data_IF_559294189844
#
_entry.id   IF_559294189844
#
_cell.length_a   1.000
_cell.length_b   1.000
_cell.length_c   1.000
_cell.angle_alpha   90.00
_cell.angle_beta   90.00
_cell.angle_gamma   90.00
#
_symmetry.space_group_name_H-M   'P 1'
#
loop_
_entity.id
_entity.type
_entity.pdbx_description
1 polymer ?
#
# COMPACT_ATOMS: atom_id res chain seq x y z
N UNK A 1 -22.84 1.55 6.53
CA UNK A 1 -23.04 2.95 6.38
C UNK A 1 -21.42 3.72 6.06
N UNK A 2 -20.65 3.35 5.20
CA UNK A 2 -19.84 3.70 5.31
C UNK A 2 -19.70 5.20 4.02
N UNK A 3 -20.85 5.56 3.83
CA UNK A 3 -21.44 6.81 3.06
C UNK A 3 -21.75 7.76 4.20
N UNK A 4 -21.47 8.31 5.33
CA UNK A 4 -21.61 9.22 5.83
C UNK A 4 -20.81 9.97 5.14
N UNK A 5 -20.77 11.38 5.29
CA UNK A 5 -20.35 12.51 4.96
C UNK A 5 -18.47 12.12 6.06
N UNK A 6 -18.90 12.19 7.15
CA UNK A 6 -17.33 11.93 7.78
C UNK A 6 -16.80 10.52 7.55
N UNK A 7 -16.82 9.39 7.18
CA UNK A 7 -16.08 8.40 6.67
C UNK A 7 -15.35 8.63 5.43
N UNK A 8 -16.27 9.46 4.54
CA UNK A 8 -15.58 9.69 3.36
C UNK A 8 -14.09 10.89 3.40
N UNK A 9 -14.77 11.83 4.84
CA UNK A 9 -13.75 12.89 4.69
C UNK A 9 -12.17 12.18 5.37
N UNK A 10 -12.07 10.95 6.13
CA UNK A 10 -11.48 10.84 6.98
C UNK A 10 -10.57 10.08 5.97
N UNK A 11 -11.12 9.22 5.02
CA UNK A 11 -10.52 8.24 4.75
C UNK A 11 -9.38 9.57 3.35
N UNK A 12 -10.52 10.53 2.88
CA UNK A 12 -9.47 11.38 2.16
C UNK A 12 -8.40 11.85 2.54
N UNK A 13 -8.41 12.48 3.87
CA UNK A 13 -7.23 13.25 4.66
C UNK A 13 -6.56 12.31 4.93
N UNK A 14 -6.22 10.85 5.29
CA UNK A 14 -5.47 10.08 5.13
C UNK A 14 -4.91 9.11 4.24
N UNK A 15 -5.41 8.28 3.24
CA UNK A 15 -5.22 7.93 2.09
C UNK A 15 -4.89 8.85 1.05
N UNK A 16 -5.28 9.76 0.61
CA UNK A 16 -4.58 10.67 -0.35
C UNK A 16 -3.84 11.81 -0.28
N UNK A 17 -4.45 12.85 0.64
CA UNK A 17 -3.13 14.15 1.08
C UNK A 17 -2.25 13.80 1.61
N UNK A 18 -1.88 13.02 2.38
CA UNK A 18 -0.48 12.61 2.90
C UNK A 18 0.15 12.08 1.83
N UNK A 19 -0.03 10.85 1.01
CA UNK A 19 0.72 10.62 -0.25
C UNK A 19 1.11 11.84 -1.07
N UNK A 20 -0.22 12.16 -1.20
CA UNK A 20 -0.32 13.78 -2.32
C UNK A 20 1.21 14.64 -1.58
N UNK A 21 1.25 14.65 -0.80
CA UNK A 21 2.07 16.04 -0.04
C UNK A 21 3.27 15.24 0.07
N UNK A 22 3.50 13.75 0.41
CA UNK A 22 4.87 13.20 0.26
C UNK A 22 5.49 13.40 -1.06
N UNK A 23 4.82 12.86 -2.26
CA UNK A 23 5.30 12.90 -3.55
C UNK A 23 5.59 14.56 -3.47
N UNK A 24 4.77 15.18 -3.02
CA UNK A 24 5.50 16.99 -3.98
C UNK A 24 6.56 17.00 -2.97
N UNK A 25 6.71 17.30 -1.74
CA UNK A 25 7.49 17.47 -0.95
C UNK A 25 8.99 16.75 -1.15
N UNK A 26 8.66 15.50 -1.39
CA UNK A 26 10.23 14.69 -1.27
C UNK A 26 10.75 14.43 -2.72
N UNK A 27 9.32 14.72 -3.67
CA UNK A 27 10.02 15.31 -5.01
C UNK A 27 10.12 13.41 -5.99
N UNK A 28 9.36 12.85 -5.39
CA UNK A 28 9.42 11.21 -5.42
C UNK A 28 8.68 10.84 -6.94
N UNK A 29 8.71 12.31 -8.00
CA UNK A 29 7.93 12.04 -9.01
C UNK A 29 8.81 13.07 -10.10
N UNK A 30 8.74 12.58 -11.62
CA UNK A 30 9.57 13.46 -12.35
C UNK A 30 8.75 14.81 -12.56
N UNK A 31 9.53 15.89 -12.79
CA UNK A 31 9.14 17.14 -13.05
C UNK A 31 8.00 17.59 -13.49
N UNK A 32 6.73 17.79 -14.02
CA UNK A 32 6.09 18.09 -14.70
C UNK A 32 4.62 16.91 -14.09
N UNK A 33 5.03 15.99 -13.24
CA UNK A 33 3.78 15.37 -13.23
C UNK A 33 3.28 15.41 -11.13
N UNK A 34 3.88 16.21 -10.43
CA UNK A 34 3.57 16.11 -9.34
C UNK A 34 2.14 16.75 -9.13
N UNK A 35 1.68 17.26 -10.03
CA UNK A 35 0.11 17.29 -9.17
C UNK A 35 -1.19 16.90 -10.38
N UNK A 36 -0.32 16.10 -11.48
CA UNK A 36 -1.16 15.11 -12.69
C UNK A 36 -1.51 13.86 -11.44
N UNK A 37 -0.26 13.23 -10.99
CA UNK A 37 -0.09 11.88 -9.89
C UNK A 37 -0.81 11.65 -8.81
N UNK A 38 -0.72 12.79 -7.64
CA UNK A 38 -1.88 13.29 -6.98
C UNK A 38 -3.33 12.79 -7.83
N UNK A 39 -3.92 13.78 -8.79
CA UNK A 39 -4.94 14.01 -9.53
C UNK A 39 -5.55 12.36 -9.62
N UNK A 40 -4.68 11.51 -10.44
CA UNK A 40 -4.84 9.77 -10.56
C UNK A 40 -5.42 9.68 -9.35
N UNK A 41 -4.22 9.25 -8.25
CA UNK A 41 -4.61 8.96 -6.98
C UNK A 41 -5.79 8.88 -6.50
N UNK A 42 -6.25 10.01 -6.52
CA UNK A 42 -7.15 10.84 -5.60
C UNK A 42 -8.30 10.04 -6.60
N UNK A 43 -8.67 10.31 -8.07
CA UNK A 43 -9.60 9.76 -8.90
C UNK A 43 -9.92 7.85 -8.30
N UNK A 44 -8.56 7.46 -8.64
CA UNK A 44 -8.57 5.56 -8.72
C UNK A 44 -8.64 5.80 -6.85
N UNK A 45 -8.86 6.41 -6.27
CA UNK A 45 -8.84 6.22 -4.56
C UNK A 45 -11.17 6.76 -4.71
N UNK A 46 -11.08 7.59 -5.21
CA UNK A 46 -12.69 7.73 -4.97
C UNK A 46 -13.46 6.44 -5.52
N UNK A 47 -12.93 6.11 -6.75
CA UNK A 47 -13.50 4.71 -7.51
C UNK A 47 -13.32 3.26 -6.55
N UNK A 48 -12.73 3.10 -5.67
CA UNK A 48 -12.73 2.26 -4.30
C UNK A 48 -13.55 2.06 -3.50
N UNK A 49 -13.47 3.72 -2.91
CA UNK A 49 -14.59 3.83 -2.03
C UNK A 49 -15.90 3.76 -2.23
N UNK A 50 -16.27 4.15 -3.12
CA UNK A 50 -17.63 4.13 -3.99
C UNK A 50 -17.65 2.82 -4.27
N UNK A 51 -17.29 2.10 -4.53
CA UNK A 51 -17.44 0.82 -5.17
C UNK A 51 -17.75 -0.61 -4.35
N UNK A 52 -18.66 -0.62 -3.69
CA UNK A 52 -18.83 -2.04 -2.38
C UNK A 52 -18.66 -3.17 -2.63
N UNK A 53 -18.53 -3.08 -4.19
CA UNK A 53 -18.83 -5.28 -4.55
C UNK A 53 -16.89 -5.28 -4.17
N UNK A 54 -15.75 -4.35 -4.14
CA UNK A 54 -14.72 -4.42 -4.01
C UNK A 54 -13.95 -5.39 -3.12
N UNK A 55 -14.76 -5.69 -1.87
CA UNK A 55 -15.19 -6.53 -0.60
C UNK A 55 -15.57 -7.87 -0.74
N UNK A 56 -14.49 -9.16 -1.19
CA UNK A 56 -15.12 -10.32 -0.90
C UNK A 56 -15.42 -10.66 -0.14
N UNK A 57 -16.11 -12.28 0.35
CA UNK A 57 -16.73 -12.59 1.53
C UNK A 57 -15.44 -13.38 2.55
N UNK A 58 -14.57 -13.61 2.29
CA UNK A 58 -13.10 -13.88 2.98
C UNK A 58 -12.35 -12.63 2.89
N UNK A 59 -12.81 -11.25 3.24
CA UNK A 59 -12.22 -10.33 3.16
C UNK A 59 -10.70 -9.54 2.56
N UNK A 60 -10.84 -10.16 1.43
CA UNK A 60 -9.61 -9.91 0.26
C UNK A 60 -10.76 -8.38 -0.57
N UNK A 61 -10.05 -7.49 -1.06
CA UNK A 61 -9.87 -6.59 -2.27
C UNK A 61 -10.22 -6.89 -3.38
N UNK A 62 -10.82 -6.62 -4.27
CA UNK A 62 -11.15 -6.82 -6.08
C UNK A 62 -10.32 -6.15 -6.18
N UNK A 63 -9.49 -5.96 -6.72
CA UNK A 63 -8.39 -4.64 -6.75
C UNK A 63 -7.71 -3.87 -5.99
N UNK A 64 -7.11 -3.08 -6.82
CA UNK A 64 -6.05 -2.42 -5.64
C UNK A 64 -6.96 -1.28 -4.12
N UNK A 65 -6.37 -1.75 -3.66
CA UNK A 65 -7.29 -1.23 -2.27
C UNK A 65 -6.89 0.53 -1.59
N UNK A 66 -6.97 1.16 -3.05
CA UNK A 66 -6.12 2.74 -2.62
C UNK A 66 -4.93 2.57 -1.23
N UNK A 67 -3.85 1.70 -1.28
CA UNK A 67 -2.97 1.85 0.16
C UNK A 67 -1.95 2.90 -0.29
N UNK A 68 -2.29 4.02 -0.73
CA UNK A 68 -0.88 4.82 -1.34
C UNK A 68 -0.12 5.43 -0.35
N UNK A 69 -0.68 5.47 1.03
CA UNK A 69 0.56 5.54 2.01
C UNK A 69 1.97 4.89 2.19
N UNK A 70 1.58 3.29 1.72
CA UNK A 70 2.33 2.56 1.74
C UNK A 70 3.11 2.34 0.52
N UNK A 71 2.45 2.79 -0.42
CA UNK A 71 3.19 2.44 -1.50
C UNK A 71 4.17 4.06 -1.24
N UNK A 72 4.09 4.90 -0.91
CA UNK A 72 4.65 6.09 -1.06
C UNK A 72 5.75 6.12 0.33
N UNK A 73 5.62 5.42 1.30
CA UNK A 73 6.77 4.81 2.36
C UNK A 73 7.76 3.35 2.09
N UNK A 74 7.19 2.71 0.86
CA UNK A 74 8.00 2.13 -0.29
C UNK A 74 9.29 2.56 -1.12
N UNK A 75 8.26 3.80 -1.63
CA UNK A 75 9.50 4.85 -2.71
C UNK A 75 10.73 5.35 -1.12
N UNK A 76 9.96 5.94 -0.50
CA UNK A 76 10.84 6.51 0.59
C UNK A 76 12.23 5.64 1.33
N UNK A 77 11.43 4.39 1.54
CA UNK A 77 12.53 3.40 2.70
C UNK A 77 13.95 2.84 1.36
N UNK A 78 13.26 2.53 0.36
CA UNK A 78 13.44 2.32 -0.57
C UNK A 78 14.76 2.87 -1.71
N UNK A 79 14.07 4.28 -1.68
CA UNK A 79 15.11 5.08 -2.58
C UNK A 79 15.14 5.47 -3.84
N UNK A 80 13.81 4.91 -4.29
CA UNK A 80 13.65 4.64 -5.62
C UNK A 80 13.52 5.50 -6.49
N UNK A 81 14.01 5.45 -8.04
CA UNK A 81 13.94 6.72 -8.87
C UNK A 81 12.68 7.18 -9.23
N UNK A 82 12.75 8.27 -9.64
CA UNK A 82 11.18 9.06 -9.86
C UNK A 82 10.40 8.50 -11.20
N UNK A 83 11.18 8.07 -12.19
CA UNK A 83 11.04 7.02 -13.53
C UNK A 83 10.28 6.00 -12.84
N UNK A 84 10.45 4.89 -11.92
CA UNK A 84 10.28 3.84 -11.25
C UNK A 84 8.94 4.38 -10.50
N UNK A 85 9.25 5.04 -9.84
CA UNK A 85 7.71 5.74 -8.71
C UNK A 85 6.53 5.78 -9.51
N UNK A 86 6.80 6.80 -10.73
CA UNK A 86 5.81 7.29 -11.99
C UNK A 86 4.94 5.86 -12.36
N UNK A 87 5.68 4.64 -12.67
CA UNK A 87 5.21 3.44 -13.24
C UNK A 87 4.61 2.23 -12.43
N UNK A 88 5.01 2.42 -11.34
CA UNK A 88 4.13 2.12 -10.34
C UNK A 88 3.21 2.71 -10.17
N UNK A 89 3.34 3.54 -9.68
CA UNK A 89 1.75 4.70 -10.03
C UNK A 89 0.61 4.39 -10.79
N UNK A 90 1.45 4.22 -11.39
CA UNK A 90 0.40 3.96 -13.12
C UNK A 90 -0.18 2.72 -12.99
N UNK A 91 0.65 1.71 -12.78
CA UNK A 91 0.39 0.38 -12.96
C UNK A 91 -0.72 0.16 -12.03
N UNK A 92 -0.43 0.46 -10.32
CA UNK A 92 -1.45 0.27 -9.12
C UNK A 92 -3.03 1.11 -9.48
N UNK A 93 -2.56 1.79 -10.08
CA UNK A 93 -3.95 2.87 -10.53
C UNK A 93 -4.83 1.89 -11.80
N UNK A 94 -4.32 1.41 -12.33
CA UNK A 94 -4.89 0.05 -13.27
C UNK A 94 -5.25 -0.76 -12.72
N UNK A 95 -4.48 -1.58 -11.89
CA UNK A 95 -4.99 -2.63 -10.83
C UNK A 95 -5.85 -2.41 -10.01
N UNK A 96 -6.33 -1.05 -9.40
CA UNK A 96 -7.78 -0.84 -9.24
C UNK A 96 -9.04 -1.35 -9.97
N UNK A 97 -8.70 -1.32 -11.45
CA UNK A 97 -10.42 -1.35 -12.33
C UNK A 97 -9.88 -3.36 -12.15
N UNK A 98 -8.98 -4.19 -12.24
CA UNK A 98 -7.95 -5.33 -12.10
C UNK A 98 -9.05 -6.08 -11.00
N UNK A 99 -9.77 -7.40 -11.16
CA UNK A 99 -10.04 -7.86 -10.20
C UNK A 99 -8.95 -8.93 -9.27
N UNK A 100 -7.85 -8.16 -9.21
CA UNK A 100 -6.80 -9.08 -8.42
C UNK A 100 -7.22 -8.39 -7.48
N UNK A 101 -6.63 -9.89 -6.34
CA UNK A 101 -6.90 -10.18 -5.34
C UNK A 101 -6.32 -9.21 -4.04
N UNK A 102 -6.30 -8.52 -3.07
CA UNK A 102 -5.20 -8.03 -2.06
C UNK A 102 -5.65 -8.35 -0.84
N UNK A 103 -5.03 -9.14 -0.31
CA UNK A 103 -5.50 -9.24 1.48
C UNK A 103 -5.64 -8.16 2.28
N UNK A 104 -6.62 -8.20 2.73
CA UNK A 104 -6.70 -7.34 4.37
C UNK A 104 -5.71 -8.00 5.12
N UNK A 105 -4.88 -7.18 5.64
CA UNK A 105 -3.85 -7.99 6.86
C UNK A 105 -4.06 -8.60 7.59
N UNK A 106 -5.36 -7.83 8.64
CA UNK A 106 -5.70 -7.95 9.66
C UNK A 106 -7.44 -8.63 10.24
N UNK A 107 -7.88 -8.91 8.61
CA UNK A 107 -9.36 -9.08 8.33
C UNK A 107 -9.43 -10.55 7.52
N UNK A 108 -8.90 -10.99 6.75
CA UNK A 108 -8.13 -12.40 6.44
C UNK A 108 -8.47 -13.62 7.17
N UNK A 109 -9.21 -14.11 6.72
CA UNK A 109 -9.77 -15.98 7.16
C UNK A 109 -8.66 -16.86 7.18
N UNK A 110 -8.18 -16.88 5.60
CA UNK A 110 -7.18 -17.90 5.76
C UNK A 110 -5.46 -17.61 6.04
N UNK A 111 -5.22 -17.78 6.61
CA UNK A 111 -3.51 -17.63 7.23
C UNK A 111 -3.80 -16.64 7.95
N UNK A 112 -4.68 -16.60 8.98
CA UNK A 112 -5.01 -15.48 9.79
C UNK A 112 -3.88 -14.88 10.70
N UNK A 113 -3.44 -16.08 11.86
CA UNK A 113 -1.94 -16.11 12.36
C UNK A 113 -1.18 -15.62 12.14
N UNK A 114 -0.67 -16.00 10.64
CA UNK A 114 0.39 -15.56 9.99
C UNK A 114 0.90 -14.62 9.38
N UNK A 115 -0.39 -14.44 8.90
CA UNK A 115 -1.00 -12.90 8.40
C UNK A 115 -0.71 -11.71 9.36
N UNK A 116 -1.50 -11.97 10.06
CA UNK A 116 -1.00 -10.76 11.78
C UNK A 116 0.28 -11.16 12.28
N UNK A 117 1.30 -12.04 12.18
CA UNK A 117 2.69 -12.54 12.66
C UNK A 117 3.40 -11.35 10.98
N UNK A 118 3.25 -11.63 9.87
CA UNK A 118 3.62 -10.79 9.29
C UNK A 118 3.90 -9.54 9.11
N UNK A 119 2.54 -8.99 9.36
CA UNK A 119 2.43 -7.69 9.47
C UNK A 119 2.71 -7.03 10.70
N UNK A 120 2.79 -7.66 12.12
CA UNK A 120 3.76 -7.19 13.45
C UNK A 120 4.97 -7.07 12.84
N UNK A 121 5.21 -7.66 12.27
CA UNK A 121 6.94 -7.45 12.08
C UNK A 121 7.36 -7.11 10.55
N UNK A 122 6.66 -6.79 9.98
CA UNK A 122 6.63 -5.73 9.08
C UNK A 122 6.47 -4.42 9.65
N UNK A 123 5.50 -3.87 10.59
CA UNK A 123 4.95 -2.80 11.16
C UNK A 123 6.72 -2.27 11.74
N UNK A 124 6.74 -3.29 12.41
CA UNK A 124 8.09 -3.06 13.05
C UNK A 124 9.67 -2.93 12.74
N UNK A 125 9.65 -3.72 11.41
CA UNK A 125 10.98 -3.21 10.82
C UNK A 125 10.61 -1.71 9.92
N UNK A 126 9.49 -1.67 9.81
CA UNK A 126 8.96 -0.17 9.00
C UNK A 126 9.32 0.58 10.01
N UNK A 127 9.26 0.91 10.85
CA UNK A 127 8.91 1.47 12.14
C UNK A 127 11.00 1.93 12.27
N UNK A 128 11.95 1.02 12.47
CA UNK A 128 12.90 0.61 12.39
C UNK A 128 13.59 1.49 11.35
N UNK A 129 13.13 1.46 9.67
CA UNK A 129 13.46 1.84 8.56
C UNK A 129 13.62 2.94 8.60
N UNK A 130 12.51 3.64 9.13
CA UNK A 130 11.70 5.35 8.88
C UNK A 130 12.53 5.86 9.89
N UNK A 131 12.84 5.25 11.26
CA UNK A 131 13.48 6.14 12.42
C UNK A 131 15.11 5.76 12.29
N UNK A 132 15.59 5.22 11.10
CA UNK A 132 17.11 4.83 10.73
C UNK A 132 18.10 6.12 11.62
N UNK A 133 17.95 7.42 12.09
CA UNK A 133 18.57 8.08 12.49
C UNK A 133 18.69 8.73 13.77
N UNK A 134 17.60 8.46 14.54
CA UNK A 134 17.02 8.77 16.14
C UNK A 134 18.05 7.48 16.93
N UNK A 135 17.84 6.10 16.43
CA UNK A 135 18.08 5.02 17.77
C UNK A 135 19.09 4.28 17.10
N UNK A 136 20.11 4.77 17.88
CA UNK A 136 21.35 3.55 17.85
C UNK A 136 20.94 2.66 18.36
N UNK A 137 20.38 1.91 17.58
CA UNK A 137 20.40 -0.28 17.80
C UNK A 137 20.96 -0.95 17.49
N UNK A 138 21.87 -1.47 18.02
CA UNK A 138 22.63 -2.69 17.55
C UNK A 138 22.43 -3.71 16.12
N UNK A 139 21.39 -3.07 15.96
CA UNK A 139 20.51 -4.27 14.96
C UNK A 139 21.23 -3.80 13.53
N UNK A 140 21.76 -4.48 12.38
CA UNK A 140 22.34 -3.89 11.43
C UNK A 140 20.90 -3.98 10.35
N UNK A 141 20.83 -2.53 9.97
CA UNK A 141 20.07 -2.33 9.13
C UNK A 141 19.84 -2.75 7.85
N UNK A 142 20.52 -3.75 7.27
CA UNK A 142 20.95 -4.72 6.39
C UNK A 142 19.69 -6.05 6.31
N UNK A 143 19.98 -6.24 7.89
CA UNK A 143 18.76 -7.28 8.05
C UNK A 143 17.31 -7.28 8.27
N UNK A 144 17.57 -6.13 8.89
CA UNK A 144 16.23 -5.24 9.03
C UNK A 144 15.52 -5.04 7.97
N UNK A 145 16.02 -4.57 6.56
CA UNK A 145 15.24 -4.18 5.61
C UNK A 145 15.34 -5.97 5.18
N UNK A 146 16.10 -6.64 4.96
CA UNK A 146 15.54 -8.14 4.45
C UNK A 146 14.77 -9.15 4.81
N UNK A 147 14.65 -8.66 6.25
CA UNK A 147 13.18 -8.96 6.92
C UNK A 147 12.13 -8.46 6.45
N UNK A 148 12.08 -7.05 6.30
CA UNK A 148 11.25 -6.20 5.64
C UNK A 148 11.23 -6.42 4.46
N UNK A 149 11.57 -7.21 3.59
CA UNK A 149 11.15 -7.93 2.09
C UNK A 149 11.01 -8.91 2.19
N UNK A 150 11.35 -9.74 2.88
CA UNK A 150 10.28 -11.26 2.99
C UNK A 150 9.20 -10.73 3.31
N UNK A 151 8.65 -10.34 4.58
CA UNK A 151 7.50 -9.99 5.03
C UNK A 151 6.64 -9.17 3.53
N UNK A 152 7.03 -8.13 3.03
CA UNK A 152 6.51 -7.95 1.94
C UNK A 152 6.38 -9.30 0.47
N UNK A 153 7.22 -10.03 0.27
CA UNK A 153 7.17 -11.08 -0.17
C UNK A 153 6.18 -11.98 0.36
N UNK A 154 6.04 -12.43 1.54
CA UNK A 154 4.85 -13.07 1.84
C UNK A 154 2.96 -12.14 1.76
N UNK A 155 3.11 -11.06 1.59
CA UNK A 155 1.76 -10.23 1.19
C UNK A 155 1.74 -10.40 -0.27
N UNK A 156 2.59 -10.27 -0.98
CA UNK A 156 2.70 -10.32 -2.22
C UNK A 156 2.15 -11.90 -2.98
N UNK A 157 2.71 -12.97 -1.82
CA UNK A 157 2.46 -14.31 -2.78
C UNK A 157 1.15 -14.60 -1.94
N UNK A 158 0.82 -14.45 -0.82
CA UNK A 158 -0.86 -14.38 -0.50
C UNK A 158 -1.66 -13.89 -1.46
N UNK A 159 -1.37 -12.99 -1.60
CA UNK A 159 -2.63 -12.35 -3.00
C UNK A 159 -2.49 -12.42 -4.27
N UNK A 160 -1.40 -13.48 -4.69
CA UNK A 160 -1.13 -14.35 -5.82
C UNK A 160 -1.96 -15.52 -5.34
N UNK A 161 -1.66 -16.16 -4.70
CA UNK A 161 -2.60 -17.28 -4.81
C UNK A 161 -4.06 -17.43 -4.29
N UNK A 162 -4.63 -16.54 -4.18
CA UNK A 162 -5.68 -16.04 -3.94
C UNK A 162 -6.43 -15.63 -4.99
N UNK A 163 -5.56 -14.99 -5.93
CA UNK A 163 -5.71 -14.31 -7.04
C UNK A 163 -6.71 -15.82 -8.16
N UNK A 164 -5.30 -16.63 -8.21
CA UNK A 164 -5.39 -17.80 -9.04
C UNK A 164 -6.33 -18.43 -8.95
N UNK A 165 -6.62 -18.82 -7.33
CA UNK A 165 -7.91 -19.53 -7.01
C UNK A 165 -8.98 -19.32 -7.46
N UNK A 166 -9.51 -17.86 -7.75
CA UNK A 166 -11.18 -17.22 -8.14
C UNK A 166 -10.56 -17.73 -10.19
N UNK A 167 -9.59 -18.11 -10.88
CA UNK A 167 -9.63 -18.33 -12.38
C UNK A 167 -9.64 -19.71 -12.28
N UNK A 168 -9.53 -20.80 -11.48
CA UNK A 168 -9.66 -22.20 -11.43
C UNK A 168 -10.67 -22.80 -11.20
#
# INVERSE_FOLDING_TARGET
DVLTSRGLGDVYKRQVINPALMIYWFQMVPSGFEMILPAIIFGVSLYTFINVNMKTNDYYFSGFPALWNVVVLYFFILNTNEWINLIVIVILAILTFVPWKFVHPLRVKSFRNLTIFFTVVWAATTLRLVTKSEINLMINDTIVLVLWLICTGYFVWICFIRSIKDYS
#
